data_IF_235126455858
#
_entry.id   IF_235126455858
#
_cell.length_a   1.000
_cell.length_b   1.000
_cell.length_c   1.000
_cell.angle_alpha   90.00
_cell.angle_beta   90.00
_cell.angle_gamma   90.00
#
_symmetry.space_group_name_H-M   'P 1'
#
loop_
_entity.id
_entity.type
_entity.pdbx_description
1 polymer ?
#
# COMPACT_ATOMS: atom_id res chain seq x y z
N UNK A 1 -1.61 23.43 16.82
CA UNK A 1 0.16 22.85 16.22
C UNK A 1 -0.53 21.59 15.01
N UNK A 2 -0.17 22.11 13.75
CA UNK A 2 -0.61 21.45 12.87
C UNK A 2 -0.38 19.38 12.71
N UNK A 3 -1.26 18.76 12.25
CA UNK A 3 -1.40 17.83 11.98
C UNK A 3 -0.36 17.34 11.16
N UNK A 4 0.31 16.90 11.65
CA UNK A 4 1.51 16.17 10.53
C UNK A 4 1.30 15.23 9.84
N UNK A 5 1.33 15.30 8.76
CA UNK A 5 1.28 14.42 7.19
C UNK A 5 2.01 13.13 7.24
N UNK A 6 1.06 11.88 7.59
CA UNK A 6 2.36 10.83 7.67
C UNK A 6 1.33 9.42 7.69
N UNK A 7 2.19 7.98 7.40
CA UNK A 7 1.36 7.26 7.62
C UNK A 7 0.90 6.45 8.93
N UNK A 8 -0.26 6.59 9.65
CA UNK A 8 -1.23 5.97 10.56
C UNK A 8 -1.01 4.22 10.55
N UNK A 9 -1.58 3.89 9.87
CA UNK A 9 -2.34 2.75 9.74
C UNK A 9 -1.72 2.02 8.19
N UNK A 10 -1.27 0.27 8.42
CA UNK A 10 -1.27 -0.27 6.87
C UNK A 10 -1.78 -1.70 7.41
N UNK A 11 -2.56 -2.32 5.97
CA UNK A 11 -3.23 -3.38 6.39
C UNK A 11 -3.10 -3.80 4.77
N UNK A 12 -2.37 -5.32 4.64
CA UNK A 12 -2.25 -5.69 3.76
C UNK A 12 -2.83 -7.31 3.55
N UNK A 13 -3.71 -7.33 2.57
CA UNK A 13 -4.38 -8.72 2.41
C UNK A 13 -3.95 -9.25 1.11
N UNK A 14 -3.83 -10.65 1.04
CA UNK A 14 -3.59 -11.15 -0.39
C UNK A 14 -2.28 -10.33 -1.53
N UNK A 15 -1.62 -9.57 -0.75
CA UNK A 15 -0.32 -9.17 -1.68
C UNK A 15 0.70 -10.01 -1.14
N UNK A 16 1.63 -10.82 -2.37
CA UNK A 16 2.48 -11.87 -2.90
C UNK A 16 2.74 -12.57 -1.63
N UNK A 17 4.13 -13.02 -0.75
CA UNK A 17 4.59 -13.06 0.57
C UNK A 17 3.36 -13.04 1.19
N UNK A 18 2.26 -11.91 1.65
CA UNK A 18 1.84 -11.78 2.74
C UNK A 18 0.83 -12.12 2.70
N UNK A 19 -0.16 -12.92 3.41
CA UNK A 19 -1.25 -13.06 3.60
C UNK A 19 -2.50 -12.68 4.44
N UNK A 20 -1.66 -12.00 5.21
CA UNK A 20 -2.54 -10.63 6.31
C UNK A 20 -1.44 -10.13 7.15
N UNK A 21 -1.75 -8.76 6.98
CA UNK A 21 -0.88 -7.82 7.70
C UNK A 21 -1.48 -6.83 8.30
N UNK A 22 -1.59 -6.34 9.51
CA UNK A 22 -2.36 -4.97 10.16
C UNK A 22 -1.19 -4.32 11.21
N UNK A 23 -0.59 -3.37 10.64
CA UNK A 23 0.31 -2.73 11.04
C UNK A 23 -0.28 -1.02 11.80
N UNK A 24 0.03 -0.53 12.91
CA UNK A 24 -0.10 0.71 13.21
C UNK A 24 1.34 1.40 13.44
N UNK A 25 1.79 2.42 13.09
CA UNK A 25 2.79 3.19 12.88
C UNK A 25 2.95 3.76 14.47
N UNK A 26 2.30 4.38 15.43
CA UNK A 26 2.50 5.06 16.13
C UNK A 26 2.93 6.12 16.11
N UNK A 27 2.85 7.29 15.05
CA UNK A 27 3.63 8.28 14.41
C UNK A 27 5.71 7.60 14.59
N UNK A 28 5.63 6.80 14.92
CA UNK A 28 6.93 6.14 14.82
C UNK A 28 7.14 5.63 13.52
N UNK A 29 8.85 5.78 12.18
CA UNK A 29 9.25 4.96 11.87
C UNK A 29 8.99 3.45 11.94
N UNK A 30 9.22 2.82 10.73
CA UNK A 30 8.81 1.03 10.24
C UNK A 30 10.51 0.63 10.03
N UNK A 31 11.04 -0.21 10.53
CA UNK A 31 11.95 -0.73 10.17
C UNK A 31 11.96 -2.76 9.76
N UNK A 32 11.83 -2.40 8.82
CA UNK A 32 12.04 -4.23 8.06
C UNK A 32 13.03 -5.01 8.35
N UNK A 33 12.84 -5.97 9.28
CA UNK A 33 14.42 -6.76 9.10
C UNK A 33 14.40 -7.83 9.02
N UNK A 34 14.80 -8.82 8.78
CA UNK A 34 14.42 -10.32 8.16
C UNK A 34 15.48 -11.06 6.96
N UNK A 35 15.37 -12.39 7.18
CA UNK A 35 16.14 -13.40 5.79
C UNK A 35 15.67 -12.74 4.81
N UNK A 36 16.58 -13.08 3.41
CA UNK A 36 16.23 -13.24 1.82
C UNK A 36 14.93 -13.65 1.97
N UNK A 37 13.97 -13.21 1.36
CA UNK A 37 12.69 -14.06 0.68
C UNK A 37 11.65 -14.11 1.97
N UNK A 38 12.01 -13.04 3.08
CA UNK A 38 11.05 -13.31 4.08
C UNK A 38 9.50 -12.25 4.29
N UNK A 39 9.66 -11.45 2.88
CA UNK A 39 8.46 -10.45 2.42
C UNK A 39 8.59 -9.06 2.68
N UNK A 40 9.91 -8.91 3.25
CA UNK A 40 10.32 -7.67 3.27
C UNK A 40 10.11 -6.87 2.15
N UNK A 41 10.37 -7.18 1.04
CA UNK A 41 9.93 -6.28 -0.27
C UNK A 41 8.95 -6.43 -1.07
N UNK A 42 8.00 -7.71 0.44
CA UNK A 42 6.58 -7.21 -0.54
C UNK A 42 6.11 -6.41 0.42
N UNK A 43 6.42 -5.74 1.65
CA UNK A 43 5.64 -4.95 2.44
C UNK A 43 6.04 -3.17 1.24
N UNK A 44 7.15 -3.34 1.24
CA UNK A 44 7.63 -1.96 0.40
C UNK A 44 6.60 -2.31 -1.35
N UNK A 45 6.71 -2.98 -1.97
CA UNK A 45 5.82 -3.09 -3.26
C UNK A 45 4.64 -2.91 -3.19
N UNK A 46 4.03 -3.39 -1.68
CA UNK A 46 2.62 -3.02 -1.19
C UNK A 46 2.36 -1.11 -1.62
N UNK A 47 3.18 -0.77 -1.28
CA UNK A 47 3.29 0.60 -0.74
C UNK A 47 3.01 1.56 -2.54
N UNK A 48 4.30 0.94 -3.16
CA UNK A 48 4.46 1.00 -4.77
C UNK A 48 2.96 0.87 -5.58
N UNK A 49 2.53 -0.79 -5.23
CA UNK A 49 0.88 -0.85 -5.47
C UNK A 49 -0.17 0.38 -5.28
N UNK A 50 0.01 0.28 -3.54
CA UNK A 50 -1.23 1.34 -3.77
C UNK A 50 -1.09 2.51 -4.07
N UNK A 51 -0.08 3.60 -4.61
CA UNK A 51 0.42 4.55 -4.77
C UNK A 51 0.41 4.71 -6.32
N UNK A 52 0.70 3.62 -7.16
CA UNK A 52 0.96 3.42 -8.71
C UNK A 52 0.48 2.67 -9.50
N UNK A 53 -0.95 1.48 -8.44
CA UNK A 53 -1.86 0.10 -9.14
C UNK A 53 -0.47 -0.79 -9.56
N UNK A 54 0.78 -0.26 -10.07
CA UNK A 54 1.79 -1.30 -10.62
C UNK A 54 2.84 -1.43 -9.26
N UNK A 55 3.56 -2.47 -9.70
CA UNK A 55 5.33 -3.42 -9.01
C UNK A 55 6.43 -3.14 -10.06
N UNK A 56 7.53 -2.04 -10.05
CA UNK A 56 8.50 -2.23 -11.15
C UNK A 56 8.75 -3.16 -11.33
N UNK A 57 9.43 -4.21 -10.04
CA UNK A 57 9.99 -5.59 -10.26
C UNK A 57 9.52 -6.48 -11.47
N UNK A 58 7.55 -6.08 -11.84
CA UNK A 58 6.86 -7.15 -12.60
C UNK A 58 6.75 -6.66 -13.80
N UNK A 59 7.73 -5.07 -13.84
CA UNK A 59 7.36 -4.63 -15.32
C UNK A 59 8.19 -5.40 -16.18
N UNK A 60 7.53 -5.85 -18.00
CA UNK A 60 8.75 -6.21 -18.84
C UNK A 60 9.45 -8.18 -18.55
N UNK A 61 9.09 -8.69 -17.91
CA UNK A 61 8.86 -9.95 -17.66
C UNK A 61 7.92 -10.84 -18.46
N UNK A 62 8.71 -11.23 -19.47
CA UNK A 62 8.02 -11.90 -20.20
C UNK A 62 7.19 -13.65 -19.65
N UNK A 63 6.29 -13.74 -19.82
CA UNK A 63 5.80 -15.12 -19.53
C UNK A 63 5.12 -14.95 -17.92
N UNK A 64 5.23 -13.44 -17.52
CA UNK A 64 4.93 -13.38 -16.03
C UNK A 64 3.21 -12.74 -16.19
N UNK A 65 2.66 -13.74 -15.75
CA UNK A 65 0.90 -12.63 -15.23
C UNK A 65 1.06 -11.76 -14.43
N UNK A 66 0.62 -10.40 -14.37
CA UNK A 66 0.93 -9.33 -13.79
C UNK A 66 0.10 -9.68 -12.56
N UNK A 67 -0.82 -10.11 -12.93
CA UNK A 67 -1.78 -10.62 -12.02
C UNK A 67 -1.63 -11.43 -10.88
N UNK A 68 -1.36 -12.39 -11.26
CA UNK A 68 -1.01 -13.93 -10.40
C UNK A 68 0.13 -13.71 -9.43
N UNK A 69 0.91 -12.97 -9.81
CA UNK A 69 2.33 -12.52 -8.93
C UNK A 69 1.86 -11.26 -7.88
N UNK A 70 1.09 -10.55 -8.39
CA UNK A 70 0.52 -9.74 -6.78
C UNK A 70 -0.27 -10.51 -6.02
N UNK A 71 -1.20 -11.62 -6.16
CA UNK A 71 -1.68 -11.68 -5.32
C UNK A 71 -1.08 -13.01 -4.56
N UNK A 72 -1.47 -13.59 -3.42
CA UNK A 72 -0.94 -14.69 -2.47
C UNK A 72 -1.47 -15.78 -2.83
N UNK A 73 -0.05 -16.58 -2.74
CA UNK A 73 -0.74 -17.95 -3.61
C UNK A 73 -1.69 -18.95 -2.62
N UNK A 74 -2.54 -19.05 -3.55
CA UNK A 74 -3.85 -19.74 -2.80
C UNK A 74 -5.24 -19.07 -2.99
N UNK A 75 -5.16 -17.34 -2.91
CA UNK A 75 -5.80 -16.20 -2.57
C UNK A 75 -6.63 -16.24 -4.42
N UNK A 76 -7.56 -15.76 -4.17
CA UNK A 76 -8.02 -14.66 -5.36
C UNK A 76 -7.93 -13.56 -5.38
N UNK A 77 -8.32 -12.69 -7.08
CA UNK A 77 -8.46 -11.66 -6.93
C UNK A 77 -8.75 -10.65 -6.13
N UNK A 78 -10.17 -10.87 -5.58
CA UNK A 78 -10.92 -10.75 -4.75
C UNK A 78 -10.49 -10.05 -3.50
N UNK A 79 -9.75 -11.10 -2.89
CA UNK A 79 -8.91 -11.12 -1.57
C UNK A 79 -7.62 -10.02 -1.64
N UNK A 80 -7.64 -9.30 -2.63
CA UNK A 80 -6.52 -8.45 -2.61
C UNK A 80 -6.67 -6.85 -2.14
N UNK A 81 -6.50 -6.94 -1.23
CA UNK A 81 -6.28 -5.54 -0.60
C UNK A 81 -4.93 -4.72 -0.23
N UNK A 82 -4.78 -3.40 -0.27
CA UNK A 82 -3.73 -2.55 0.27
C UNK A 82 -4.47 -1.28 0.75
N UNK A 83 -4.51 -1.52 2.12
CA UNK A 83 -4.98 0.12 2.45
C UNK A 83 -4.01 0.69 3.49
N UNK A 84 -4.01 1.77 3.47
CA UNK A 84 -3.01 2.72 4.25
C UNK A 84 -3.78 3.91 4.90
N UNK A 85 -3.74 4.21 6.31
CA UNK A 85 -4.22 5.29 6.92
C UNK A 85 -3.14 6.75 6.89
N UNK A 86 -3.31 7.72 5.97
CA UNK A 86 -2.72 8.56 5.64
C UNK A 86 -2.82 9.84 6.19
N UNK A 87 -2.80 11.06 7.08
CA UNK A 87 -3.21 11.87 8.34
C UNK A 87 -4.27 11.30 8.53
N UNK A 88 -5.11 11.77 8.13
CA UNK A 88 -6.99 10.90 8.80
C UNK A 88 -7.81 10.72 7.51
N UNK A 89 -7.02 9.89 6.52
CA UNK A 89 -7.60 9.82 5.18
C UNK A 89 -7.16 8.25 5.01
N UNK A 90 -8.09 7.77 4.46
CA UNK A 90 -8.18 5.91 4.33
C UNK A 90 -7.56 6.26 2.72
N UNK A 91 -6.32 5.52 2.30
CA UNK A 91 -6.39 4.90 0.80
C UNK A 91 -6.33 3.83 1.01
N UNK A 92 -6.64 3.21 -0.32
CA UNK A 92 -7.01 1.50 -0.92
C UNK A 92 -6.68 0.74 -1.65
N UNK A 93 -6.11 0.26 -2.41
CA UNK A 93 -6.44 -0.58 -3.67
C UNK A 93 -6.67 -2.10 -3.69
N UNK A 94 -7.82 -2.20 -4.37
CA UNK A 94 -8.33 -3.21 -4.44
C UNK A 94 -7.97 -4.16 -6.00
N UNK A 95 -7.79 -5.26 -6.09
CA UNK A 95 -7.57 -5.76 -7.80
C UNK A 95 -7.63 -4.86 -9.30
N UNK A 96 -9.06 -4.38 -8.86
CA UNK A 96 -10.02 -3.76 -9.90
C UNK A 96 -9.56 -2.28 -9.97
N UNK A 97 -9.29 -1.75 -8.89
CA UNK A 97 -9.64 -0.24 -8.90
C UNK A 97 -8.35 -0.05 -9.73
N UNK A 98 -8.63 1.55 -11.01
CA UNK A 98 -7.77 2.04 -11.70
C UNK A 98 -6.76 3.28 -10.60
N UNK A 99 -6.03 3.58 -10.78
CA UNK A 99 -5.50 4.27 -10.35
C UNK A 99 -5.63 5.84 -10.57
N UNK A 100 -6.34 6.58 -9.69
CA UNK A 100 -7.05 8.10 -9.57
C UNK A 100 -5.57 8.80 -9.01
N UNK A 101 -4.34 9.46 -9.35
CA UNK A 101 -3.45 10.47 -9.09
C UNK A 101 -4.03 11.57 -8.01
N UNK A 102 -5.29 11.68 -8.38
CA UNK A 102 -5.55 13.12 -8.19
C UNK A 102 -6.08 12.80 -6.49
N UNK A 103 -6.47 11.80 -6.20
CA UNK A 103 -6.85 11.50 -4.39
C UNK A 103 -6.03 11.72 -3.51
N UNK A 104 -4.76 11.41 -3.85
CA UNK A 104 -3.25 12.03 -2.89
C UNK A 104 -3.04 12.99 -2.71
N UNK A 105 -3.04 13.98 -4.25
CA UNK A 105 -3.02 15.30 -3.72
C UNK A 105 -4.26 16.22 -3.07
N UNK A 106 -5.39 15.61 -3.57
CA UNK A 106 -6.79 16.24 -2.23
C UNK A 106 -6.16 15.60 -0.99
N UNK A 107 -5.81 14.46 -0.71
CA UNK A 107 -5.67 13.72 0.58
C UNK A 107 -4.46 15.20 1.36
N UNK A 108 -3.72 15.35 0.99
CA UNK A 108 -2.46 16.55 1.00
C UNK A 108 -2.97 17.61 1.13
N UNK A 109 -3.85 18.59 -0.06
CA UNK A 109 -4.10 19.55 0.38
C UNK A 109 -5.28 19.77 1.51
N UNK A 110 -6.40 18.39 1.49
CA UNK A 110 -7.60 18.60 2.89
C UNK A 110 -6.73 18.74 3.90
N UNK A 111 -5.60 17.73 4.27
CA UNK A 111 -4.53 17.98 5.42
C UNK A 111 -4.21 19.33 5.48
N UNK A 112 -3.89 20.16 5.25
CA UNK A 112 -3.68 21.34 5.43
C UNK A 112 -4.12 22.28 5.47
N UNK A 113 -5.57 22.04 4.91
CA UNK A 113 -6.43 22.80 4.99
C UNK A 113 -7.20 23.05 6.27
N UNK A 114 -7.68 21.84 6.90
CA UNK A 114 -7.66 21.41 7.98
C UNK A 114 -6.85 22.10 9.47
N UNK A 115 -5.41 22.15 8.72
CA UNK A 115 -4.52 23.47 9.86
C UNK A 115 -5.01 24.88 10.23
N UNK A 116 -5.48 25.11 9.59
CA UNK A 116 -6.26 26.63 9.15
C UNK A 116 -7.47 27.26 9.63
N UNK A 117 -8.34 25.96 10.18
CA UNK A 117 -9.63 26.25 11.16
C UNK A 117 -9.47 25.70 12.00
#
# INVERSE_FOLDING_TARGET
MGQKFNIKELEIRSFRGIKDLKYDFEGKSLVLCGPNGCGKSSITQAFEYLFTGQVASLKGIQGVKHDESLIHKGDSKEDLLVKAKIGGQYIERSFNEEFNPGRLKDIYEDSRMALFY
#
